data_IF_226169728951
#
_entry.id   IF_226169728951
#
_cell.length_a   1.000
_cell.length_b   1.000
_cell.length_c   1.000
_cell.angle_alpha   90.00
_cell.angle_beta   90.00
_cell.angle_gamma   90.00
#
_symmetry.space_group_name_H-M   'P 1'
#
loop_
_entity.id
_entity.type
_entity.pdbx_description
1 polymer ?
#
# COMPACT_ATOMS: atom_id res chain seq x y z
N UNK A 1 7.26 -25.77 7.27
CA UNK A 1 5.67 -25.36 7.25
C UNK A 1 4.89 -26.35 6.37
N UNK A 2 4.01 -26.41 6.37
CA UNK A 2 3.07 -26.49 5.49
C UNK A 2 2.35 -25.85 4.59
N UNK A 3 3.06 -26.14 2.81
CA UNK A 3 2.31 -24.93 1.98
C UNK A 3 1.38 -24.31 1.88
N UNK A 4 -0.03 -24.94 2.62
CA UNK A 4 -1.01 -24.50 2.68
C UNK A 4 -1.10 -23.41 4.02
N UNK A 5 -0.41 -23.29 4.35
CA UNK A 5 0.07 -21.62 5.35
C UNK A 5 0.67 -20.27 4.76
N UNK A 6 1.66 -20.99 3.99
CA UNK A 6 2.45 -19.47 2.88
C UNK A 6 1.11 -19.38 1.83
N UNK A 7 0.49 -20.27 1.91
CA UNK A 7 -0.44 -19.50 0.23
C UNK A 7 -1.46 -18.61 1.12
N UNK A 8 -2.00 -18.84 2.52
CA UNK A 8 -2.91 -18.13 3.41
C UNK A 8 -2.00 -17.21 3.46
N UNK A 9 -1.38 -17.01 3.83
CA UNK A 9 -0.55 -15.44 4.28
C UNK A 9 -0.48 -14.66 3.38
N UNK A 10 -0.04 -15.11 1.97
CA UNK A 10 0.24 -14.58 0.74
C UNK A 10 -0.56 -13.81 0.62
N UNK A 11 -2.31 -14.62 0.77
CA UNK A 11 -3.68 -14.27 0.20
C UNK A 11 -3.92 -13.06 1.25
N UNK A 12 -3.70 -13.36 2.24
CA UNK A 12 -3.88 -11.85 3.18
C UNK A 12 -2.97 -10.62 2.85
N UNK A 13 -1.81 -11.14 2.54
CA UNK A 13 -1.00 -9.66 2.66
C UNK A 13 -1.66 -8.88 1.10
N UNK A 14 -1.98 -9.71 0.00
CA UNK A 14 -2.79 -9.47 -1.31
C UNK A 14 -4.25 -8.96 -0.86
N UNK A 15 -4.91 -9.17 -0.22
CA UNK A 15 -5.92 -8.34 0.34
C UNK A 15 -5.98 -7.16 0.51
N UNK A 16 -4.86 -6.96 1.72
CA UNK A 16 -4.61 -5.31 2.40
C UNK A 16 -3.88 -4.58 1.14
N UNK A 17 -3.36 -5.06 0.19
CA UNK A 17 -2.72 -4.35 -1.13
C UNK A 17 -4.11 -4.12 -1.67
N UNK A 18 -4.86 -4.93 -2.04
CA UNK A 18 -6.27 -4.35 -2.83
C UNK A 18 -7.02 -3.58 -1.90
N UNK A 19 -7.39 -3.38 -0.81
CA UNK A 19 -7.35 -2.40 0.19
C UNK A 19 -7.25 -1.17 -0.12
N UNK A 20 -5.71 -1.02 -0.06
CA UNK A 20 -4.91 -0.13 0.15
C UNK A 20 -5.01 0.55 -1.25
N UNK A 21 -4.91 -0.25 -2.44
CA UNK A 21 -5.20 0.35 -3.53
C UNK A 21 -6.83 0.78 -3.92
N UNK A 22 -7.83 0.63 -3.20
CA UNK A 22 -9.04 1.21 -3.48
C UNK A 22 -8.94 2.68 -2.25
N UNK A 23 -8.42 2.62 -1.65
CA UNK A 23 -8.47 3.20 -0.90
C UNK A 23 -7.44 5.12 -1.17
N UNK A 24 -6.39 4.58 -2.59
CA UNK A 24 -6.07 5.50 -3.18
C UNK A 24 -6.94 5.84 -4.40
N UNK A 25 -7.17 5.10 -4.83
CA UNK A 25 -8.34 5.55 -6.22
C UNK A 25 -9.37 6.23 -5.08
N UNK A 26 -9.78 5.81 -4.42
CA UNK A 26 -10.78 6.91 -3.63
C UNK A 26 -10.85 8.25 -3.01
N UNK A 27 -9.03 8.07 -2.92
CA UNK A 27 -8.68 9.46 -2.48
C UNK A 27 -8.36 10.40 -3.79
N UNK A 28 -7.75 9.63 -4.89
CA UNK A 28 -7.45 10.26 -6.21
C UNK A 28 -9.03 10.98 -6.58
N UNK A 29 -10.00 9.92 -6.77
CA UNK A 29 -11.53 10.58 -7.40
C UNK A 29 -11.81 11.84 -6.07
N UNK A 30 -11.77 11.90 -4.76
CA UNK A 30 -11.90 12.43 -4.35
C UNK A 30 -10.95 14.23 -4.30
N UNK A 31 -9.81 13.93 -4.34
CA UNK A 31 -8.73 15.28 -4.57
C UNK A 31 -8.89 15.44 -6.23
N UNK A 32 -8.92 14.72 -7.02
CA UNK A 32 -9.61 14.93 -8.40
C UNK A 32 -11.14 15.20 -8.04
N UNK A 33 -12.45 14.87 -8.78
CA UNK A 33 -13.56 15.33 -8.52
C UNK A 33 -13.86 16.08 -7.75
N UNK A 34 -13.48 15.91 -6.31
CA UNK A 34 -14.62 16.62 -5.43
C UNK A 34 -13.60 18.20 -5.62
N UNK A 35 -12.10 18.51 -6.10
CA UNK A 35 -11.90 19.46 -6.54
C UNK A 35 -12.15 20.78 -7.57
N UNK A 36 -13.37 19.73 -8.40
CA UNK A 36 -13.01 20.20 -9.98
C UNK A 36 -13.62 21.10 -9.81
N UNK A 37 -14.68 21.79 -9.05
CA UNK A 37 -15.65 22.80 -8.88
C UNK A 37 -15.05 23.73 -8.04
N UNK A 38 -13.96 23.66 -8.14
CA UNK A 38 -13.18 24.90 -7.13
C UNK A 38 -12.38 25.62 -8.19
N UNK A 39 -12.71 26.83 -8.46
CA UNK A 39 -12.06 27.86 -9.31
C UNK A 39 -10.76 28.88 -8.46
N UNK A 40 -10.03 27.98 -7.51
CA UNK A 40 -8.74 28.39 -6.88
C UNK A 40 -7.58 27.84 -8.09
N UNK A 41 -6.99 28.98 -8.26
CA UNK A 41 -5.43 28.54 -10.05
C UNK A 41 -4.43 29.08 -9.03
N UNK A 42 -3.74 28.30 -9.21
CA UNK A 42 -2.52 28.48 -8.27
C UNK A 42 -1.37 28.21 -9.53
N UNK A 43 -0.68 29.49 -9.92
CA UNK A 43 0.43 29.15 -11.03
C UNK A 43 -0.10 29.34 -12.32
N UNK A 44 -1.02 29.72 -12.62
CA UNK A 44 -1.31 29.49 -13.43
C UNK A 44 -2.60 27.90 -13.94
N UNK A 45 -2.38 26.99 -12.77
CA UNK A 45 -2.89 25.56 -13.09
C UNK A 45 -4.32 25.53 -11.71
N UNK A 46 -5.11 24.86 -12.25
CA UNK A 46 -6.31 24.38 -11.47
C UNK A 46 -5.80 23.80 -10.32
N UNK A 47 -5.98 24.46 -8.87
CA UNK A 47 -5.85 23.28 -7.93
C UNK A 47 -6.02 22.24 -7.93
N UNK A 48 -7.49 21.49 -8.88
CA UNK A 48 -7.78 20.42 -9.10
C UNK A 48 -6.48 19.52 -9.55
N UNK A 49 -5.71 19.97 -10.49
CA UNK A 49 -4.54 19.47 -10.95
C UNK A 49 -3.83 19.17 -10.03
N UNK A 50 -3.43 20.01 -9.25
CA UNK A 50 -2.20 19.93 -8.34
C UNK A 50 -2.95 18.84 -7.01
N UNK A 51 -3.80 18.92 -6.97
CA UNK A 51 -4.44 18.13 -5.97
C UNK A 51 -4.56 16.36 -6.72
N UNK A 52 -5.35 16.16 -7.29
CA UNK A 52 -4.92 15.26 -8.70
C UNK A 52 -3.68 14.08 -8.99
N UNK A 53 -2.71 14.99 -9.01
CA UNK A 53 -1.32 14.74 -9.57
C UNK A 53 -0.31 14.73 -8.13
N UNK A 54 -0.33 15.85 -7.54
CA UNK A 54 0.88 16.09 -7.03
C UNK A 54 0.28 15.59 -5.22
N UNK A 55 -0.98 15.90 -5.10
CA UNK A 55 -0.88 15.26 -3.65
C UNK A 55 -1.37 13.95 -3.42
N UNK A 56 -2.15 13.43 -4.43
CA UNK A 56 -2.65 11.79 -4.82
C UNK A 56 -1.32 10.92 -4.99
N UNK A 57 0.03 11.57 -5.80
CA UNK A 57 0.77 10.46 -5.87
C UNK A 57 2.07 10.34 -4.64
N UNK A 58 1.71 12.08 -3.83
CA UNK A 58 2.38 11.55 -2.38
C UNK A 58 1.51 11.20 -1.81
N UNK A 59 0.16 10.70 -1.54
CA UNK A 59 -0.24 10.16 -0.85
C UNK A 59 -0.47 8.39 -1.29
N UNK A 60 -0.10 8.18 -1.91
CA UNK A 60 -0.01 7.01 -2.95
C UNK A 60 1.35 6.33 -2.66
N UNK A 61 2.90 7.07 -2.15
CA UNK A 61 3.90 7.01 -2.10
C UNK A 61 3.79 6.75 -0.58
N UNK A 62 2.81 7.00 0.68
CA UNK A 62 3.02 7.42 1.47
C UNK A 62 2.17 5.97 2.17
N UNK A 63 1.21 5.59 1.33
CA UNK A 63 0.14 4.30 1.38
C UNK A 63 1.58 3.22 0.77
N UNK A 64 2.02 3.35 -0.22
CA UNK A 64 2.74 1.88 -0.74
C UNK A 64 4.11 1.63 1.13
N UNK A 65 4.54 2.86 1.26
CA UNK A 65 5.62 3.23 2.09
C UNK A 65 5.27 2.21 3.57
N UNK A 66 3.79 2.48 4.02
CA UNK A 66 3.13 1.94 5.32
C UNK A 66 2.58 0.29 4.73
N UNK A 67 2.31 0.11 3.59
CA UNK A 67 2.20 -1.77 3.34
C UNK A 67 3.65 -2.21 3.24
N UNK A 68 4.79 -1.67 2.73
CA UNK A 68 6.00 -2.42 3.06
C UNK A 68 6.47 -2.52 4.63
N UNK A 69 6.43 -1.29 5.29
CA UNK A 69 6.67 -1.59 6.71
C UNK A 69 5.46 -2.28 7.54
N UNK A 70 4.46 -2.24 7.34
CA UNK A 70 3.02 -3.09 8.07
C UNK A 70 2.50 -4.46 7.91
N UNK A 71 2.68 -4.12 6.38
CA UNK A 71 1.69 -5.64 5.68
C UNK A 71 2.98 -6.70 5.39
N UNK A 72 4.00 -5.93 4.70
CA UNK A 72 5.09 -7.10 4.41
C UNK A 72 6.17 -7.45 5.45
N UNK A 73 5.87 -7.22 6.51
CA UNK A 73 6.27 -7.79 7.96
C UNK A 73 6.68 -8.43 8.15
N UNK A 74 5.42 -9.89 7.62
CA UNK A 74 4.78 -10.84 7.86
C UNK A 74 6.03 -12.07 7.02
N UNK A 75 6.93 -11.42 6.33
CA UNK A 75 8.50 -12.90 5.64
C UNK A 75 8.68 -12.56 6.92
N UNK A 76 8.28 -13.56 8.09
CA UNK A 76 8.99 -13.70 9.36
C UNK A 76 9.83 -15.14 8.45
N UNK A 77 11.00 -14.98 8.59
CA UNK A 77 11.98 -16.24 8.29
C UNK A 77 12.42 -16.20 9.94
N UNK A 78 11.29 -16.90 10.45
CA UNK A 78 11.49 -17.81 11.80
C UNK A 78 10.55 -18.93 11.59
N UNK A 79 11.10 -20.13 11.89
CA UNK A 79 12.26 -20.76 12.21
C UNK A 79 11.76 -22.60 11.58
N UNK A 80 13.09 -22.80 10.87
CA UNK A 80 13.33 -24.29 11.19
C UNK A 80 14.99 -24.84 11.09
N UNK A 81 15.47 -23.73 12.09
CA UNK A 81 16.97 -24.06 12.07
C UNK A 81 17.08 -24.64 13.80
N UNK A 82 15.75 -24.98 14.20
CA UNK A 82 16.10 -25.70 15.09
C UNK A 82 15.13 -27.55 15.19
N UNK A 83 15.88 -28.12 14.66
CA UNK A 83 16.46 -29.24 14.79
C UNK A 83 16.79 -30.70 14.14
N UNK A 84 18.14 -30.53 13.65
CA UNK A 84 18.49 -32.06 13.51
C UNK A 84 19.70 -32.41 13.10
N UNK A 85 21.09 -32.10 13.71
CA UNK A 85 22.27 -32.54 13.27
C UNK A 85 23.22 -32.69 14.57
N UNK A 86 23.12 -34.24 14.90
CA UNK A 86 24.22 -34.49 15.63
C UNK A 86 25.46 -34.64 15.22
N UNK A 87 26.26 -35.27 15.97
CA UNK A 87 27.72 -35.96 15.11
C UNK A 87 28.80 -34.69 14.79
N UNK A 88 29.77 -34.48 15.54
CA UNK A 88 30.84 -35.49 16.08
C UNK A 88 31.36 -34.49 16.96
#
# INVERSE_FOLDING_TARGET
>A
MKRSEQFRQANREAKTTVLATIVVILFWIAAGFGLADSDIVIFDTPIWVIGGCIVSWLFAVVVAWWLAEYVIKDVDMKEDATAKGGGK
#
